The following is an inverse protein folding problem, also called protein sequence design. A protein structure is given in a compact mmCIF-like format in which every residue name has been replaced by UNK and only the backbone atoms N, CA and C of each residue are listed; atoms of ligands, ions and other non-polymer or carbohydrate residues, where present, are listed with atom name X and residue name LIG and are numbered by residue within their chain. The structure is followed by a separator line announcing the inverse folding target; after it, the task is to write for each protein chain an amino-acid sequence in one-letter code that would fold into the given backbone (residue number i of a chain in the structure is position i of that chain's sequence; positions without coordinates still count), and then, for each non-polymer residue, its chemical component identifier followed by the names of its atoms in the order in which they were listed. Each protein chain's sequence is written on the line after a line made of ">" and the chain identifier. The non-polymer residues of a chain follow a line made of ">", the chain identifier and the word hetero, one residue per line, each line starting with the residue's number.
data_IF_322788140671
#
_entry.id   IF_322788140671
#
_cell.length_a   1.000
_cell.length_b   1.000
_cell.length_c   1.000
_cell.angle_alpha   90.00
_cell.angle_beta   90.00
_cell.angle_gamma   90.00
#
_symmetry.space_group_name_H-M   'P 1'
#
loop_
_entity.id
_entity.type
_entity.pdbx_description
1 polymer ?
#
# COMPACT_ATOMS: atom_id res chain seq x y z
N UNK A 1 12.58 0.05 -35.91
CA UNK A 1 11.36 0.66 -36.23
C UNK A 1 11.65 2.15 -37.00
N UNK A 2 10.57 2.27 -37.89
CA UNK A 2 10.09 4.01 -38.89
C UNK A 2 8.88 4.38 -37.91
N UNK A 3 9.46 5.75 -37.56
CA UNK A 3 8.40 6.66 -37.14
C UNK A 3 8.15 7.62 -38.13
N UNK A 4 6.98 7.76 -38.03
CA UNK A 4 6.77 9.79 -38.86
C UNK A 4 6.17 9.96 -37.62
N UNK A 5 6.65 11.68 -37.87
CA UNK A 5 5.53 12.40 -36.90
C UNK A 5 5.70 13.58 -37.86
N UNK A 6 4.69 14.31 -37.30
CA UNK A 6 4.30 15.75 -37.78
C UNK A 6 4.80 16.91 -37.12
N UNK A 7 6.15 17.74 -37.47
CA UNK A 7 6.43 18.64 -37.17
C UNK A 7 5.37 19.99 -36.66
N UNK A 8 5.19 20.50 -35.87
CA UNK A 8 4.38 21.94 -35.53
C UNK A 8 5.72 22.62 -35.05
N UNK A 9 6.40 23.32 -36.12
CA UNK A 9 6.66 24.52 -36.02
C UNK A 9 5.83 25.37 -36.47
N UNK A 10 6.43 26.72 -36.35
CA UNK A 10 5.63 28.22 -36.35
C UNK A 10 5.00 28.54 -37.99
N UNK A 11 4.95 27.27 -38.91
CA UNK A 11 4.71 27.26 -40.16
C UNK A 11 4.20 25.82 -40.52
N UNK A 12 3.95 25.61 -41.60
CA UNK A 12 3.23 24.50 -42.22
C UNK A 12 3.58 23.08 -41.58
N UNK A 13 2.70 22.58 -41.05
CA UNK A 13 3.20 20.64 -40.79
C UNK A 13 3.50 20.20 -41.80
N UNK A 14 5.28 19.64 -41.47
CA UNK A 14 5.61 18.70 -42.13
C UNK A 14 5.77 17.54 -41.28
N UNK A 15 5.62 16.47 -42.57
CA UNK A 15 5.80 15.20 -41.92
C UNK A 15 7.38 14.51 -42.30
N UNK A 16 8.07 14.12 -41.49
CA UNK A 16 8.90 13.83 -41.00
C UNK A 16 9.53 12.65 -40.74
N UNK A 17 10.22 11.85 -41.21
CA UNK A 17 10.07 10.29 -41.06
C UNK A 17 11.60 9.99 -40.37
N UNK A 18 11.84 9.09 -39.21
CA UNK A 18 12.24 8.71 -38.32
C UNK A 18 13.02 7.20 -39.05
N UNK A 19 14.18 6.75 -38.76
CA UNK A 19 14.58 5.16 -38.05
C UNK A 19 15.41 5.51 -37.10
N UNK A 20 14.33 4.67 -36.42
CA UNK A 20 15.07 3.66 -34.88
C UNK A 20 15.45 2.50 -35.58
N UNK A 21 16.86 2.22 -34.96
CA UNK A 21 17.19 0.90 -35.17
C UNK A 21 16.55 -0.21 -34.04
N UNK A 22 16.63 -1.08 -34.36
CA UNK A 22 15.91 -2.14 -33.81
C UNK A 22 17.19 -3.15 -32.91
N UNK A 23 17.93 -2.23 -31.99
CA UNK A 23 18.87 -2.64 -31.11
C UNK A 23 18.49 -2.49 -29.49
N UNK A 24 18.69 -4.07 -28.93
CA UNK A 24 18.76 -4.42 -27.72
C UNK A 24 19.69 -3.17 -27.33
N UNK A 25 18.96 -2.02 -26.86
CA UNK A 25 20.12 -0.93 -26.02
C UNK A 25 20.61 -1.78 -25.10
N UNK A 26 22.07 -1.25 -25.72
CA UNK A 26 23.04 -1.40 -25.09
C UNK A 26 23.86 -0.53 -24.46
N UNK A 27 24.84 -0.12 -23.43
CA UNK A 27 25.35 0.81 -22.42
C UNK A 27 25.95 2.24 -23.23
N UNK A 28 25.49 2.45 -24.19
CA UNK A 28 25.56 3.66 -25.13
C UNK A 28 24.29 4.71 -24.62
N UNK A 29 24.37 5.35 -24.25
CA UNK A 29 23.00 6.64 -23.90
C UNK A 29 22.25 7.25 -25.18
N UNK A 30 22.75 7.19 -26.28
CA UNK A 30 21.85 7.69 -27.42
C UNK A 30 21.72 6.58 -28.35
N UNK A 31 20.33 6.60 -28.14
CA UNK A 31 19.37 6.03 -29.29
C UNK A 31 19.64 7.73 -30.55
N UNK A 32 20.65 6.79 -31.39
CA UNK A 32 20.89 7.38 -32.67
C UNK A 32 19.87 7.53 -33.00
N UNK A 33 18.73 8.71 -33.12
CA UNK A 33 17.81 9.02 -34.15
C UNK A 33 18.04 9.31 -35.65
N UNK A 34 17.91 8.82 -36.06
CA UNK A 34 18.52 8.94 -37.90
C UNK A 34 17.07 9.98 -38.53
N UNK A 35 16.79 10.75 -38.99
CA UNK A 35 15.98 11.13 -39.99
C UNK A 35 16.23 10.84 -41.52
N UNK A 36 15.02 10.59 -42.12
CA UNK A 36 15.42 10.30 -43.79
C UNK A 36 15.18 11.66 -44.47
N UNK A 37 15.90 12.25 -45.15
CA UNK A 37 15.80 13.48 -45.58
C UNK A 37 15.86 13.11 -47.19
N UNK A 38 16.02 13.92 -48.24
CA UNK A 38 15.93 14.07 -49.44
C UNK A 38 17.59 13.57 -50.04
N UNK A 39 18.10 14.17 -49.22
CA UNK A 39 19.66 13.83 -49.25
C UNK A 39 20.25 12.53 -48.59
N UNK A 40 19.12 11.44 -48.15
CA UNK A 40 19.61 10.00 -47.21
C UNK A 40 19.41 10.50 -45.40
N UNK A 41 19.87 9.38 -45.59
CA UNK A 41 19.46 9.10 -43.61
C UNK A 41 20.92 9.65 -43.28
N UNK A 42 20.25 10.36 -42.70
CA UNK A 42 21.49 11.41 -41.74
C UNK A 42 21.36 11.65 -40.06
N UNK A 43 22.09 11.01 -39.11
CA UNK A 43 22.09 11.25 -37.56
C UNK A 43 21.01 12.78 -37.28
N UNK A 44 19.93 12.74 -36.50
CA UNK A 44 19.52 13.73 -35.48
C UNK A 44 20.92 14.40 -34.80
N UNK A 45 21.01 15.27 -34.87
CA UNK A 45 21.44 15.96 -33.55
C UNK A 45 20.61 16.01 -32.41
N UNK A 46 20.70 14.55 -31.20
CA UNK A 46 20.39 14.64 -30.26
C UNK A 46 20.36 16.00 -29.19
N UNK A 47 19.69 17.39 -29.31
CA UNK A 47 20.02 18.31 -28.38
C UNK A 47 19.98 17.52 -27.01
N UNK A 48 20.83 17.39 -25.99
CA UNK A 48 20.84 17.31 -24.71
C UNK A 48 19.78 17.73 -24.10
N UNK A 49 19.11 17.51 -23.53
CA UNK A 49 17.77 17.76 -22.95
C UNK A 49 18.25 18.60 -21.58
N UNK A 50 18.31 19.41 -22.04
CA UNK A 50 18.72 20.62 -20.81
C UNK A 50 17.78 19.99 -19.17
N UNK A 51 19.22 19.67 -18.10
CA UNK A 51 18.70 18.65 -17.09
C UNK A 51 17.72 19.70 -16.32
N UNK A 52 16.80 19.23 -15.70
CA UNK A 52 16.03 20.74 -15.04
C UNK A 52 16.93 20.52 -13.65
N UNK A 53 17.21 21.51 -13.13
CA UNK A 53 17.74 21.82 -12.07
C UNK A 53 16.85 22.23 -10.49
N UNK A 54 15.12 22.11 -11.14
CA UNK A 54 14.13 22.19 -10.31
C UNK A 54 12.50 21.54 -10.94
N UNK A 55 11.89 21.01 -9.83
CA UNK A 55 11.13 20.12 -10.36
C UNK A 55 9.97 20.66 -9.28
N UNK A 56 8.96 21.29 -9.72
CA UNK A 56 7.33 21.84 -8.88
C UNK A 56 8.23 22.81 -7.96
N UNK A 57 9.21 23.40 -7.63
CA UNK A 57 9.96 24.39 -6.90
C UNK A 57 10.81 23.54 -5.89
N UNK A 58 11.09 22.22 -6.12
CA UNK A 58 11.96 21.59 -5.39
C UNK A 58 13.32 21.35 -6.11
N UNK A 59 14.61 21.93 -5.54
CA UNK A 59 15.90 21.91 -6.46
C UNK A 59 15.94 20.13 -6.61
N UNK A 60 16.57 19.62 -7.49
CA UNK A 60 16.88 18.56 -8.38
C UNK A 60 18.17 18.10 -7.46
N UNK A 61 18.37 17.34 -6.20
CA UNK A 61 19.77 16.70 -5.87
C UNK A 61 20.17 15.18 -6.77
N UNK A 62 21.34 15.33 -6.03
CA UNK A 62 21.80 13.63 -6.41
C UNK A 62 21.40 12.93 -5.62
N UNK A 63 20.96 10.89 -5.86
CA UNK A 63 21.23 10.20 -4.92
C UNK A 63 22.55 10.25 -3.91
N UNK A 64 23.26 10.55 -3.91
CA UNK A 64 24.31 11.15 -2.90
C UNK A 64 23.68 12.20 -1.72
N UNK A 65 23.72 13.25 -2.59
CA UNK A 65 22.70 14.37 -1.59
C UNK A 65 21.86 13.97 -0.96
N UNK A 66 20.70 13.12 -1.77
CA UNK A 66 19.36 12.84 -0.59
C UNK A 66 19.71 12.02 -0.06
N UNK A 67 20.66 10.79 0.42
CA UNK A 67 21.42 9.93 1.40
C UNK A 67 21.71 10.89 2.73
N UNK A 68 22.51 12.01 2.19
CA UNK A 68 22.88 13.20 3.23
C UNK A 68 21.78 13.89 4.22
N UNK A 69 20.93 13.82 3.38
CA UNK A 69 19.43 14.42 3.85
C UNK A 69 18.79 13.13 4.97
N UNK A 70 18.66 11.85 4.11
CA UNK A 70 18.47 11.01 5.34
C UNK A 70 19.24 11.23 6.53
N UNK A 71 20.35 11.05 6.15
CA UNK A 71 21.62 10.72 7.62
C UNK A 71 21.64 11.64 8.44
N UNK A 72 21.38 13.08 8.22
CA UNK A 72 20.89 14.02 9.13
C UNK A 72 20.23 13.91 9.84
N UNK A 73 19.36 13.28 9.90
CA UNK A 73 18.41 13.28 10.87
C UNK A 73 16.69 13.00 10.42
N UNK A 74 15.81 12.76 11.36
CA UNK A 74 14.49 12.46 10.71
C UNK A 74 14.33 14.15 10.10
N UNK A 75 13.85 13.66 8.98
CA UNK A 75 13.47 14.37 7.56
C UNK A 75 12.36 14.68 6.76
N UNK A 76 11.36 14.30 6.87
CA UNK A 76 10.38 14.42 6.18
C UNK A 76 10.17 15.30 5.03
N UNK A 77 10.47 16.26 4.43
CA UNK A 77 10.89 16.80 3.31
C UNK A 77 10.82 16.17 2.03
N UNK A 78 10.28 17.16 1.58
CA UNK A 78 10.11 16.45 0.05
C UNK A 78 11.54 16.90 -1.08
N UNK A 79 12.10 15.61 -1.45
CA UNK A 79 13.24 15.70 -2.68
C UNK A 79 12.80 15.59 -4.15
N UNK A 80 13.46 16.70 -4.91
CA UNK A 80 13.39 15.54 -6.32
C UNK A 80 14.68 15.20 -6.34
N UNK A 81 14.83 13.38 -6.59
CA UNK A 81 15.62 13.12 -6.73
C UNK A 81 16.48 12.82 -8.14
N UNK A 82 17.35 13.07 -8.86
CA UNK A 82 17.86 12.12 -10.00
C UNK A 82 18.72 11.15 -9.48
N UNK A 83 18.46 10.02 -10.26
CA UNK A 83 19.14 8.69 -10.67
C UNK A 83 18.82 8.07 -11.31
N UNK A 84 19.10 7.03 -11.77
CA UNK A 84 18.87 5.85 -12.43
C UNK A 84 18.22 4.57 -11.88
N UNK A 85 17.27 4.22 -12.97
CA UNK A 85 16.27 2.45 -12.32
C UNK A 85 16.42 2.03 -12.94
N UNK A 86 17.12 0.87 -12.68
CA UNK A 86 17.21 -0.60 -13.74
C UNK A 86 16.32 -0.99 -13.47
N UNK A 87 15.12 -0.98 -12.89
CA UNK A 87 13.90 -1.89 -12.78
C UNK A 87 13.84 -3.28 -11.39
N UNK A 88 12.95 -3.44 -11.17
CA UNK A 88 12.83 -4.43 -10.28
C UNK A 88 13.33 -5.65 -10.35
N UNK A 89 14.31 -6.45 -9.42
CA UNK A 89 15.22 -7.58 -9.54
C UNK A 89 14.01 -8.90 -9.80
N UNK A 90 14.07 -9.78 -10.33
CA UNK A 90 13.06 -10.50 -10.49
C UNK A 90 14.09 -12.22 -9.75
N UNK A 91 13.51 -11.77 -8.42
CA UNK A 91 13.85 -12.93 -7.26
C UNK A 91 12.90 -13.76 -7.00
N UNK A 92 13.27 -15.26 -6.60
CA UNK A 92 12.30 -16.02 -6.26
C UNK A 92 12.45 -15.72 -4.64
N UNK A 93 11.21 -15.42 -4.17
CA UNK A 93 11.16 -14.54 -2.25
C UNK A 93 9.91 -15.84 -1.43
N UNK A 94 10.66 -16.24 -0.55
CA UNK A 94 9.63 -16.76 -0.02
C UNK A 94 8.25 -16.44 0.44
N UNK A 95 7.53 -17.15 0.50
CA UNK A 95 5.91 -16.58 1.11
C UNK A 95 6.22 -15.56 1.98
N UNK A 96 5.53 -14.43 2.47
CA UNK A 96 5.88 -13.60 3.36
C UNK A 96 4.68 -14.83 4.71
N UNK A 97 5.22 -15.02 6.03
CA UNK A 97 4.68 -15.54 6.50
C UNK A 97 4.20 -14.92 7.97
N UNK A 98 4.34 -13.43 7.57
CA UNK A 98 3.72 -12.42 8.80
C UNK A 98 3.29 -11.33 7.82
N UNK A 99 2.34 -11.29 7.81
CA UNK A 99 1.36 -9.83 7.63
C UNK A 99 2.14 -8.79 7.42
N UNK A 100 2.42 -8.01 6.28
CA UNK A 100 3.07 -6.99 5.98
C UNK A 100 2.30 -5.93 6.90
N UNK A 101 2.91 -4.77 7.91
CA UNK A 101 1.82 -4.43 8.80
C UNK A 101 1.88 -2.78 8.39
N UNK A 102 2.94 -2.27 7.39
CA UNK A 102 3.20 -1.41 7.09
C UNK A 102 2.98 -0.92 5.82
N UNK A 103 3.10 0.07 4.57
CA UNK A 103 3.52 -0.17 3.40
C UNK A 103 4.96 0.21 3.22
N UNK A 104 5.33 0.63 4.08
CA UNK A 104 6.81 1.43 4.04
C UNK A 104 7.64 0.00 4.36
N UNK A 105 7.23 -1.04 5.08
CA UNK A 105 7.99 -2.16 5.20
C UNK A 105 8.74 -3.12 4.13
N UNK A 106 9.69 -2.58 4.09
CA UNK A 106 10.49 -3.80 2.97
C UNK A 106 10.35 -4.76 2.91
N UNK A 107 9.26 -5.53 2.03
CA UNK A 107 9.18 -7.28 1.34
C UNK A 107 9.65 -7.26 0.15
N UNK A 108 10.15 -8.80 0.63
CA UNK A 108 10.84 -9.47 -0.90
C UNK A 108 10.39 -8.98 -1.85
N UNK A 109 10.45 -8.34 -3.13
CA UNK A 109 11.84 -7.95 -3.63
C UNK A 109 12.44 -6.61 -3.38
N UNK A 110 11.55 -6.05 -2.37
CA UNK A 110 11.63 -4.29 -1.93
C UNK A 110 13.54 -3.87 -1.82
N UNK A 111 14.11 -4.98 -0.77
CA UNK A 111 15.24 -4.42 -0.41
C UNK A 111 16.42 -4.69 -1.84
N UNK A 112 15.94 -4.50 -2.79
CA UNK A 112 16.82 -5.00 -4.12
C UNK A 112 16.45 -4.21 -4.94
N UNK A 113 16.11 -3.39 -4.91
CA UNK A 113 15.28 -2.44 -5.82
C UNK A 113 15.84 -1.11 -5.55
N UNK A 114 16.49 0.06 -6.69
CA UNK A 114 17.56 0.65 -6.42
C UNK A 114 17.14 1.98 -7.03
N UNK A 115 17.58 3.40 -6.75
CA UNK A 115 17.72 4.25 -7.60
C UNK A 115 18.56 4.54 -7.14
N UNK A 116 19.91 4.78 -8.43
CA UNK A 116 21.64 4.66 -8.11
C UNK A 116 21.66 5.73 -8.93
N UNK A 117 23.04 6.51 -8.41
CA UNK A 117 23.52 7.66 -8.83
C UNK A 117 24.48 7.24 -10.23
N UNK A 118 24.36 6.23 -10.29
CA UNK A 118 25.25 5.89 -11.89
C UNK A 118 24.29 4.78 -12.29
N UNK A 119 24.70 4.87 -14.06
CA UNK A 119 23.50 3.42 -14.37
C UNK A 119 24.23 1.96 -13.32
N UNK A 120 23.33 1.48 -12.82
CA UNK A 120 23.79 -0.44 -13.14
C UNK A 120 22.78 -1.53 -13.64
N UNK A 121 23.22 -2.01 -14.33
CA UNK A 121 22.53 -3.42 -14.96
C UNK A 121 21.54 -3.47 -13.83
N UNK A 122 20.23 -3.94 -14.95
CA UNK A 122 19.05 -4.11 -13.79
C UNK A 122 19.03 -5.80 -13.46
N UNK A 123 18.89 -5.98 -12.24
CA UNK A 123 18.34 -6.70 -11.42
C UNK A 123 20.01 -6.69 -11.08
N UNK A 124 20.45 -5.83 -11.05
CA UNK A 124 21.81 -5.98 -10.06
C UNK A 124 21.04 -5.62 -8.22
N UNK A 125 21.44 -6.53 -7.39
CA UNK A 125 21.42 -7.21 -6.14
C UNK A 125 22.36 -6.22 -5.29
N UNK A 126 23.69 -6.58 -5.69
CA UNK A 126 24.94 -5.40 -5.06
C UNK A 126 24.80 -4.20 -6.33
N UNK A 127 24.38 -3.06 -5.85
CA UNK A 127 24.33 -1.59 -6.35
C UNK A 127 25.89 -0.98 -6.27
N UNK A 128 26.70 -0.02 -7.06
CA UNK A 128 27.79 0.08 -6.91
C UNK A 128 27.97 1.88 -6.32
N UNK A 129 28.31 2.54 -5.26
CA UNK A 129 28.16 3.66 -4.82
C UNK A 129 26.80 4.40 -4.10
N UNK A 130 26.47 4.95 -4.22
CA UNK A 130 25.20 6.06 -3.12
C UNK A 130 24.16 5.12 -4.27
N UNK A 131 23.08 4.30 -3.16
CA UNK A 131 21.64 4.18 -3.59
C UNK A 131 20.77 4.62 -2.69
N UNK A 132 19.45 4.51 -3.34
CA UNK A 132 18.87 4.40 -2.31
C UNK A 132 17.47 3.52 -2.31
N UNK A 133 16.30 2.75 -1.40
CA UNK A 133 15.56 2.00 -1.97
C UNK A 133 14.43 2.63 -2.08
N UNK A 134 13.74 3.10 -3.22
CA UNK A 134 12.41 3.41 -3.64
C UNK A 134 11.33 2.92 -3.12
N UNK A 135 10.01 3.09 -2.67
CA UNK A 135 8.75 2.57 -2.79
C UNK A 135 8.19 3.39 -3.80
N UNK A 136 7.44 2.31 -4.71
CA UNK A 136 6.44 3.28 -5.57
C UNK A 136 5.09 2.74 -5.33
N UNK A 137 4.88 2.03 -3.84
CA UNK A 137 3.59 1.81 -3.61
C UNK A 137 2.32 3.15 -4.02
N UNK A 138 1.31 2.40 -4.55
CA UNK A 138 0.53 3.35 -5.36
C UNK A 138 0.74 4.29 -6.35
N UNK A 139 2.07 3.62 -7.17
CA UNK A 139 2.54 4.05 -8.31
C UNK A 139 1.86 3.89 -9.98
N UNK A 140 1.52 4.57 -10.94
CA UNK A 140 1.42 3.56 -12.11
C UNK A 140 3.03 3.56 -12.13
N UNK A 141 3.95 2.65 -12.79
CA UNK A 141 4.68 1.94 -12.65
C UNK A 141 4.85 1.27 -14.15
N UNK A 142 3.98 1.92 -14.93
CA UNK A 142 4.06 1.43 -16.57
C UNK A 142 5.25 2.11 -17.59
N UNK A 143 6.01 3.31 -16.83
CA UNK A 143 7.15 3.91 -17.43
C UNK A 143 8.85 2.77 -17.05
N UNK A 144 8.30 1.89 -16.01
CA UNK A 144 9.07 0.98 -15.45
C UNK A 144 9.81 0.33 -16.41
N UNK A 145 11.48 -0.04 -16.43
CA UNK A 145 11.87 -0.81 -17.45
C UNK A 145 11.44 -2.12 -17.86
N UNK A 146 10.97 -2.98 -18.52
CA UNK A 146 10.89 -3.86 -18.66
C UNK A 146 11.85 -5.33 -18.81
N UNK A 147 11.95 -5.88 -17.90
CA UNK A 147 13.00 -7.20 -18.28
C UNK A 147 12.64 -8.05 -19.28
N UNK A 148 12.62 -7.68 -20.39
CA UNK A 148 12.10 -8.34 -21.79
C UNK A 148 12.70 -10.26 -21.59
N UNK A 149 12.13 -11.08 -21.85
CA UNK A 149 13.20 -12.04 -22.35
C UNK A 149 14.02 -12.23 -22.67
N UNK A 150 14.59 -11.43 -23.62
CA UNK A 150 15.41 -11.53 -24.71
C UNK A 150 16.76 -10.74 -24.54
N UNK A 151 16.62 -10.00 -22.92
CA UNK A 151 17.75 -9.13 -22.63
C UNK A 151 17.89 -8.69 -21.33
N UNK A 152 18.49 -7.94 -20.94
CA UNK A 152 18.71 -7.06 -19.71
C UNK A 152 17.77 -5.62 -20.19
N UNK A 153 17.01 -5.38 -19.26
CA UNK A 153 16.37 -4.02 -19.43
C UNK A 153 17.76 -3.05 -19.60
N UNK A 154 17.34 -1.75 -19.52
CA UNK A 154 18.26 -0.51 -20.04
C UNK A 154 18.05 0.09 -18.34
N UNK A 155 18.99 0.75 -17.63
CA UNK A 155 18.62 1.57 -16.94
C UNK A 155 17.92 2.99 -17.27
N UNK A 156 17.20 3.39 -17.19
CA UNK A 156 16.52 4.95 -17.40
C UNK A 156 16.55 5.74 -16.15
N UNK A 157 17.36 7.00 -16.75
CA UNK A 157 17.34 7.53 -15.86
C UNK A 157 15.98 8.04 -15.78
N UNK A 158 15.96 8.79 -14.36
CA UNK A 158 14.31 9.31 -13.82
C UNK A 158 14.59 10.54 -12.79
N UNK A 159 13.44 11.61 -12.30
CA UNK A 159 14.03 12.19 -11.74
C UNK A 159 12.28 11.85 -10.64
N UNK A 160 12.58 11.16 -9.48
CA UNK A 160 11.51 10.61 -8.23
C UNK A 160 11.63 11.91 -7.63
N UNK A 161 10.22 12.43 -7.06
CA UNK A 161 10.07 13.46 -6.14
C UNK A 161 9.64 12.31 -4.94
N UNK A 162 10.07 12.36 -4.09
CA UNK A 162 9.48 11.64 -2.69
C UNK A 162 10.12 12.32 -1.20
N UNK A 163 10.13 11.32 -0.37
CA UNK A 163 10.57 11.90 0.94
C UNK A 163 10.81 10.62 1.68
N UNK A 164 11.69 10.58 3.04
CA UNK A 164 12.48 9.72 3.54
C UNK A 164 11.36 9.72 5.23
N UNK A 165 11.41 9.16 6.19
CA UNK A 165 10.73 8.92 7.47
C UNK A 165 9.35 9.37 7.16
N UNK A 166 8.81 8.36 6.25
CA UNK A 166 7.13 8.68 6.02
C UNK A 166 6.72 7.91 7.26
N UNK A 167 5.94 9.32 7.97
CA UNK A 167 5.08 8.92 8.97
C UNK A 167 4.62 7.03 9.66
N UNK A 168 3.73 6.50 8.42
CA UNK A 168 3.89 5.00 8.42
C UNK A 168 4.69 3.91 8.74
N UNK A 169 6.08 4.45 9.28
CA UNK A 169 7.24 4.13 9.71
C UNK A 169 6.95 3.83 10.82
N UNK A 170 6.04 4.45 11.67
CA UNK A 170 5.46 4.43 13.00
C UNK A 170 4.81 3.17 13.37
N UNK A 171 4.34 2.44 12.58
CA UNK A 171 3.06 1.04 12.68
C UNK A 171 4.52 -0.28 12.38
N UNK A 172 5.46 0.25 12.10
CA UNK A 172 6.01 -1.01 11.32
C UNK A 172 6.85 -1.45 12.93
N UNK A 173 6.92 -3.46 12.42
CA UNK A 173 7.51 -3.41 13.66
C UNK A 173 9.14 -3.18 14.35
N UNK A 174 9.18 -3.70 15.47
CA UNK A 174 10.14 -2.16 16.36
C UNK A 174 11.80 -2.57 15.70
N UNK A 175 12.16 -3.99 15.10
CA UNK A 175 13.15 -4.40 14.50
C UNK A 175 12.95 -3.80 13.00
N UNK A 176 12.01 -3.49 12.28
CA UNK A 176 11.69 -2.88 11.00
C UNK A 176 11.85 -1.47 10.77
N UNK A 177 11.54 -0.45 11.73
CA UNK A 177 11.36 0.87 12.06
C UNK A 177 12.43 1.67 11.17
N UNK A 178 13.88 0.98 11.79
CA UNK A 178 14.92 1.71 11.02
C UNK A 178 14.75 1.72 9.54
N UNK A 179 15.13 0.46 8.65
CA UNK A 179 15.08 0.05 7.16
C UNK A 179 13.15 0.69 6.67
N UNK A 180 11.87 1.19 7.75
CA UNK A 180 11.20 1.81 7.17
C UNK A 180 11.00 3.59 6.98
N UNK A 181 12.18 3.71 7.51
CA UNK A 181 12.12 5.38 7.92
C UNK A 181 13.05 5.77 6.87
N UNK A 182 14.26 4.56 6.64
CA UNK A 182 15.15 4.92 5.12
C UNK A 182 15.01 4.45 4.08
N UNK A 183 13.47 3.84 3.85
CA UNK A 183 12.70 4.14 2.56
C UNK A 183 12.43 5.12 2.14
N UNK A 184 12.61 5.37 1.06
CA UNK A 184 12.53 6.53 -0.15
C UNK A 184 11.08 6.36 -0.92
N UNK A 185 9.70 6.99 -0.19
CA UNK A 185 8.39 7.08 -0.21
C UNK A 185 8.30 7.76 -1.68
N UNK A 186 8.26 6.67 -2.94
CA UNK A 186 8.31 7.91 -4.09
C UNK A 186 6.75 8.09 -4.38
N UNK A 187 6.09 9.76 -4.46
CA UNK A 187 5.33 10.29 -4.80
C UNK A 187 4.66 10.33 -6.04
N UNK A 188 6.22 10.75 -6.93
CA UNK A 188 5.82 11.08 -8.48
C UNK A 188 6.78 10.88 -8.94
N UNK A 189 6.80 9.97 -10.17
CA UNK A 189 7.92 9.77 -11.11
C UNK A 189 8.06 11.00 -12.33
N UNK A 190 8.67 12.26 -12.02
CA UNK A 190 8.38 14.00 -13.06
C UNK A 190 8.85 13.44 -14.07
N UNK A 191 10.15 12.86 -14.35
CA UNK A 191 10.90 12.50 -15.74
C UNK A 191 11.50 11.08 -15.76
N UNK A 192 11.56 10.50 -16.66
CA UNK A 192 11.86 9.32 -17.23
C UNK A 192 12.79 9.76 -18.96
N UNK A 193 13.70 9.42 -18.53
CA UNK A 193 14.72 9.70 -20.01
C UNK A 193 14.93 11.42 -20.19
N UNK A 194 14.92 11.86 -19.58
CA UNK A 194 14.02 13.92 -19.65
C UNK A 194 12.41 14.13 -19.97
N UNK A 195 12.01 12.99 -20.24
CA UNK A 195 10.21 13.75 -20.87
C UNK A 195 9.67 12.99 -19.32
N UNK A 196 8.54 14.18 -19.26
CA UNK A 196 7.41 13.73 -18.29
C UNK A 196 6.48 12.84 -18.78
N UNK A 197 6.35 11.52 -17.63
CA UNK A 197 5.31 10.55 -17.80
C UNK A 197 3.82 11.17 -17.74
N UNK A 198 3.08 10.48 -18.14
CA UNK A 198 2.00 10.72 -17.49
C UNK A 198 1.30 10.91 -16.17
N UNK A 199 0.88 11.40 -15.51
CA UNK A 199 0.42 11.76 -14.06
C UNK A 199 0.12 10.42 -13.41
N UNK A 200 0.47 9.76 -12.44
CA UNK A 200 -0.08 8.78 -11.53
C UNK A 200 -1.30 8.04 -11.25
N UNK A 201 -1.68 7.59 -11.87
CA UNK A 201 -3.31 7.09 -11.77
C UNK A 201 -3.59 5.80 -11.06
N UNK A 202 -3.78 5.44 -10.58
CA UNK A 202 -3.88 3.83 -10.03
C UNK A 202 -5.60 3.58 -9.52
N UNK A 203 -5.95 2.96 -10.73
CA UNK A 203 -7.24 2.70 -10.57
C UNK A 203 -7.81 1.24 -9.71
N UNK A 204 -8.16 1.13 -8.68
CA UNK A 204 -8.05 -0.52 -8.06
C UNK A 204 -9.55 -1.07 -8.28
N UNK A 205 -10.49 0.04 -8.51
CA UNK A 205 -12.31 -0.40 -8.46
C UNK A 205 -12.75 0.32 -9.60
N UNK A 206 -13.81 0.12 -9.71
CA UNK A 206 -14.57 0.10 -11.05
C UNK A 206 -15.96 0.62 -10.62
N UNK A 207 -16.69 1.69 -11.49
CA UNK A 207 -17.89 1.78 -11.43
C UNK A 207 -17.67 3.24 -10.32
N UNK A 208 -16.60 4.14 -10.41
CA UNK A 208 -16.41 5.35 -9.69
C UNK A 208 -18.01 6.28 -10.32
N UNK A 209 -18.39 7.25 -9.16
CA UNK A 209 -19.43 8.61 -8.92
C UNK A 209 -18.78 9.62 -9.48
N UNK A 210 -17.33 9.85 -8.76
CA UNK A 210 -16.69 11.29 -9.55
C UNK A 210 -15.56 10.67 -10.69
N UNK A 211 -15.56 11.83 -11.17
CA UNK A 211 -14.29 11.61 -12.27
C UNK A 211 -12.65 12.31 -11.74
N UNK A 212 -11.42 12.20 -12.20
CA UNK A 212 -10.63 12.62 -11.76
C UNK A 212 -10.52 14.09 -11.49
N UNK A 213 -10.99 14.65 -12.54
CA UNK A 213 -10.77 16.25 -13.27
C UNK A 213 -11.93 16.77 -11.99
N UNK A 214 -12.70 16.31 -11.13
CA UNK A 214 -13.85 16.72 -9.98
C UNK A 214 -13.27 16.41 -8.73
N UNK A 215 -12.51 15.78 -8.47
CA UNK A 215 -11.35 15.52 -7.37
C UNK A 215 -10.60 16.11 -7.58
N UNK A 216 -9.94 16.19 -8.45
CA UNK A 216 -8.67 17.47 -8.64
C UNK A 216 -9.54 18.68 -8.48
N UNK A 217 -10.44 19.32 -8.41
CA UNK A 217 -11.19 20.64 -8.02
C UNK A 217 -11.87 20.66 -6.68
N UNK A 218 -12.08 19.18 -6.15
CA UNK A 218 -12.25 19.02 -4.65
C UNK A 218 -10.73 19.43 -3.95
N UNK A 219 -9.66 18.86 -3.96
CA UNK A 219 -8.76 18.98 -3.79
C UNK A 219 -8.02 20.72 -3.85
N UNK A 220 -7.90 21.04 -5.10
CA UNK A 220 -7.68 22.54 -5.39
C UNK A 220 -7.93 23.40 -4.61
N UNK A 221 -9.75 23.16 -3.78
CA UNK A 221 -10.22 24.06 -3.20
C UNK A 221 -9.36 23.79 -1.94
N UNK A 222 -9.05 23.04 -1.28
CA UNK A 222 -8.19 22.94 0.06
C UNK A 222 -7.00 23.43 -0.23
N UNK A 223 -6.00 23.05 -1.28
CA UNK A 223 -4.80 23.17 -1.10
C UNK A 223 -4.31 23.94 -3.21
N UNK A 224 -4.87 25.72 -3.13
CA UNK A 224 -4.76 26.22 -3.82
C UNK A 224 -3.03 26.70 -4.68
N UNK A 225 -2.93 25.88 -5.69
CA UNK A 225 -1.52 25.81 -6.46
C UNK A 225 -0.78 24.73 -6.06
N UNK A 226 -1.03 23.70 -5.00
CA UNK A 226 0.06 22.91 -4.90
C UNK A 226 -0.32 21.59 -6.03
N UNK A 227 0.78 21.13 -6.74
CA UNK A 227 0.78 20.11 -7.48
C UNK A 227 0.32 18.86 -7.07
N UNK A 228 0.22 18.39 -7.87
CA UNK A 228 -0.41 17.16 -7.88
C UNK A 228 0.12 15.99 -7.99
N UNK A 229 0.75 15.26 -6.63
CA UNK A 229 1.99 14.57 -7.63
C UNK A 229 1.27 13.12 -7.74
N UNK A 230 0.33 12.31 -6.71
CA UNK A 230 -0.39 10.95 -7.62
C UNK A 230 -1.80 11.03 -6.91
N UNK A 231 -2.60 10.17 -7.89
CA UNK A 231 -3.99 9.88 -7.00
C UNK A 231 -4.25 8.57 -7.39
N UNK A 232 -4.75 7.93 -6.33
CA UNK A 232 -5.02 6.63 -6.30
C UNK A 232 -6.08 5.99 -5.64
N UNK A 233 -6.85 5.02 -6.04
CA UNK A 233 -8.39 4.94 -5.88
C UNK A 233 -8.38 3.20 -5.68
N UNK A 234 -9.24 3.14 -4.02
CA UNK A 234 -8.75 2.14 -3.37
C UNK A 234 -10.46 1.75 -3.14
N UNK A 235 -10.49 0.59 -2.60
CA UNK A 235 -11.90 0.11 -2.05
C UNK A 235 -11.62 0.31 -0.41
N UNK A 236 -12.30 0.74 0.39
CA UNK A 236 -12.51 1.24 1.66
C UNK A 236 -11.88 0.20 2.36
N UNK A 237 -12.83 -0.84 2.22
CA UNK A 237 -12.65 -2.24 2.91
C UNK A 237 -11.44 -2.86 2.77
N UNK A 238 -10.74 -3.06 1.64
CA UNK A 238 -9.21 -3.95 1.25
C UNK A 238 -8.38 -2.97 1.15
N UNK A 239 -8.73 -1.57 0.34
CA UNK A 239 -7.65 -1.20 -0.40
C UNK A 239 -6.72 0.07 1.19
N UNK A 240 -8.02 0.82 1.54
CA UNK A 240 -7.38 1.94 2.58
C UNK A 240 -6.49 1.44 3.94
N UNK A 241 -6.32 0.18 4.13
CA UNK A 241 -5.26 0.20 5.02
C UNK A 241 -4.32 -0.49 4.69
N UNK A 242 -3.96 -0.74 3.34
CA UNK A 242 -2.76 -1.12 2.73
C UNK A 242 -2.21 0.04 2.42
N UNK A 243 -2.54 1.17 1.91
CA UNK A 243 -2.07 2.77 1.63
C UNK A 243 -1.82 3.23 3.32
N UNK A 244 -2.66 3.40 4.02
CA UNK A 244 -2.79 3.95 5.10
C UNK A 244 -3.71 3.12 6.68
N UNK A 245 -2.20 2.06 7.28
CA UNK A 245 -2.47 1.71 7.95
C UNK A 245 -3.36 2.06 8.95
N UNK A 246 -3.69 2.76 9.51
CA UNK A 246 -3.94 3.91 10.79
C UNK A 246 -5.60 4.15 10.23
N UNK A 247 -6.19 4.10 9.31
CA UNK A 247 -7.35 3.86 8.98
C UNK A 247 -8.08 2.41 8.87
N UNK A 248 -7.07 1.43 8.08
CA UNK A 248 -7.34 0.40 8.34
C UNK A 248 -8.36 -0.25 9.34
N UNK A 249 -8.12 0.52 10.60
CA UNK A 249 -9.03 0.03 11.83
C UNK A 249 -10.34 0.85 11.74
N UNK A 250 -10.75 0.52 10.78
CA UNK A 250 -12.68 1.64 10.69
C UNK A 250 -12.43 2.76 10.99
N UNK A 251 -11.49 3.56 11.84
CA UNK A 251 -11.20 4.85 12.23
C UNK A 251 -11.99 5.84 11.16
N UNK A 252 -12.75 6.86 11.25
CA UNK A 252 -12.96 7.53 10.33
C UNK A 252 -14.44 6.92 9.24
N UNK A 253 -14.57 6.19 9.45
CA UNK A 253 -15.88 5.38 8.82
C UNK A 253 -15.29 5.13 6.85
N UNK A 254 -13.98 5.02 6.77
CA UNK A 254 -13.10 4.61 5.30
C UNK A 254 -13.63 3.61 4.88
N UNK A 255 -13.29 2.54 5.72
CA UNK A 255 -13.48 1.01 5.76
C UNK A 255 -14.94 0.76 4.83
N UNK A 256 -16.17 1.43 5.22
CA UNK A 256 -17.23 1.25 4.51
C UNK A 256 -17.86 2.49 3.63
N UNK A 257 -16.59 2.86 3.27
CA UNK A 257 -16.54 3.65 1.30
C UNK A 257 -16.18 2.45 0.47
N UNK A 258 -17.10 2.60 -0.71
CA UNK A 258 -16.73 1.46 -1.89
C UNK A 258 -15.66 2.04 -2.57
N UNK A 259 -15.04 3.62 -2.58
CA UNK A 259 -14.26 3.96 -3.02
C UNK A 259 -13.39 5.30 -2.51
N UNK A 260 -12.12 5.54 -2.43
CA UNK A 260 -11.71 6.38 -1.66
C UNK A 260 -10.35 6.70 -2.98
N UNK A 261 -10.48 8.21 -3.04
CA UNK A 261 -9.80 8.42 -3.33
C UNK A 261 -8.05 8.92 -2.82
N UNK A 262 -7.37 8.52 -2.78
CA UNK A 262 -6.44 9.01 -2.02
C UNK A 262 -5.40 10.22 -2.94
N UNK A 263 -5.38 11.23 -2.44
CA UNK A 263 -4.17 12.66 -3.65
C UNK A 263 -3.07 13.02 -2.80
N UNK A 264 -2.32 12.94 -3.46
CA UNK A 264 -0.93 13.44 -3.05
C UNK A 264 -0.44 14.52 -3.20
N UNK A 265 -0.22 15.57 -2.57
CA UNK A 265 -0.48 17.37 -2.67
C UNK A 265 1.16 17.39 -2.09
N UNK A 266 1.99 18.53 -3.31
CA UNK A 266 3.14 19.11 -2.72
C UNK A 266 2.38 20.55 -1.79
N UNK A 267 2.84 20.44 -0.82
CA UNK A 267 2.73 21.75 -0.46
C UNK A 267 3.59 22.54 0.19
N UNK A 268 4.02 23.62 0.27
CA UNK A 268 5.68 23.80 1.52
C UNK A 268 6.89 22.87 1.53
N UNK A 269 6.93 22.09 0.31
CA UNK A 269 7.85 21.30 0.52
C UNK A 269 7.74 20.05 1.25
N UNK A 270 6.36 19.83 1.71
CA UNK A 270 5.72 18.58 2.07
C UNK A 270 4.86 18.08 1.22
N UNK A 271 4.66 16.72 1.45
CA UNK A 271 3.94 16.01 0.62
C UNK A 271 2.67 16.00 1.71
N UNK A 272 1.65 16.45 0.90
CA UNK A 272 0.05 16.32 2.05
C UNK A 272 -1.41 15.41 1.30
N UNK A 273 -1.47 13.84 2.00
CA UNK A 273 -2.48 13.22 1.52
C UNK A 273 -3.85 13.20 2.09
N UNK A 274 -4.37 14.11 0.67
CA UNK A 274 -5.84 13.61 0.96
C UNK A 274 -6.67 12.88 1.12
N UNK A 275 -7.91 12.12 1.34
CA UNK A 275 -8.66 11.62 1.03
C UNK A 275 -10.35 12.00 0.63
N UNK A 276 -10.33 11.67 -0.55
CA UNK A 276 -11.96 12.34 -0.77
C UNK A 276 -13.12 10.94 -1.17
N UNK A 277 -14.37 11.08 -0.45
CA UNK A 277 -14.76 9.93 -0.66
C UNK A 277 -15.82 10.51 -2.13
N UNK A 278 -15.71 8.93 -3.04
CA UNK A 278 -16.30 9.03 -3.84
C UNK A 278 -17.66 9.55 -4.16
N UNK A 279 -17.82 10.04 -4.91
CA UNK A 279 -19.42 10.60 -5.35
C UNK A 279 -19.72 11.61 -4.29
N UNK A 280 -18.70 12.48 -3.54
CA UNK A 280 -18.91 13.48 -2.14
C UNK A 280 -17.97 14.49 -2.76
N UNK A 281 -18.51 15.32 -1.72
CA UNK A 281 -17.58 16.33 -1.54
C UNK A 281 -16.36 16.34 -0.38
N UNK A 282 -16.76 14.94 -0.02
CA UNK A 282 -16.09 15.33 2.04
C UNK A 282 -14.50 14.94 1.44
N UNK A 283 -13.55 15.86 2.43
CA UNK A 283 -12.35 15.99 1.82
C UNK A 283 -11.57 15.54 3.43
N UNK A 284 -10.45 14.50 3.35
CA UNK A 284 -9.69 14.56 4.91
C UNK A 284 -8.67 14.91 4.40
N UNK A 285 -7.45 15.24 5.71
CA UNK A 285 -6.03 15.76 5.34
C UNK A 285 -5.77 14.79 6.06
N UNK A 286 -4.78 13.63 5.76
CA UNK A 286 -3.70 12.98 6.81
C UNK A 286 -3.03 13.46 7.38
N UNK A 287 -2.87 13.38 9.12
CA UNK A 287 -1.95 14.38 10.06
C UNK A 287 -0.83 13.44 9.70
N UNK A 288 0.60 13.95 10.44
CA UNK A 288 1.54 13.45 10.86
C UNK A 288 1.46 12.22 11.99
N UNK A 289 0.18 12.62 12.64
CA UNK A 289 -0.14 10.81 13.95
C UNK A 289 -1.09 10.22 13.04
N UNK A 290 -1.03 9.83 12.07
CA UNK A 290 -2.23 9.10 11.32
C UNK A 290 -3.57 9.05 11.23
N UNK A 291 -3.92 10.34 12.07
CA UNK A 291 -5.57 10.67 12.31
C UNK A 291 -5.96 11.72 10.72
N UNK A 292 -6.90 11.02 10.36
CA UNK A 292 -7.49 12.16 8.92
C UNK A 292 -8.64 13.10 10.07
N UNK A 293 -8.20 14.56 9.05
CA UNK A 293 -9.15 15.39 9.52
C UNK A 293 -9.81 15.82 8.39
N UNK A 294 -11.22 16.57 9.01
CA UNK A 294 -11.86 17.11 7.95
C UNK A 294 -11.31 18.59 7.48
N UNK A 295 -11.31 18.45 6.43
CA UNK A 295 -10.32 19.82 6.18
C UNK A 295 -11.87 21.03 4.50
N UNK A 296 -12.81 19.87 3.89
CA UNK A 296 -13.47 20.56 3.34
C UNK A 296 -14.71 19.84 3.67
N UNK A 297 -15.86 20.52 2.29
CA UNK A 297 -17.44 19.23 2.27
C UNK A 297 -18.17 18.84 2.99
N UNK A 298 -19.23 18.17 2.84
CA UNK A 298 -20.55 17.96 3.79
C UNK A 298 -19.52 16.40 3.76
N UNK A 299 -19.84 16.31 5.02
CA UNK A 299 -19.49 14.51 5.88
C UNK A 299 -20.38 13.98 5.03
N UNK A 300 -20.39 12.62 4.59
CA UNK A 300 -21.59 11.68 4.33
C UNK A 300 -21.81 11.37 6.01
N UNK A 301 -22.96 11.26 5.94
CA UNK A 301 -23.87 11.26 7.44
C UNK A 301 -24.01 9.79 7.44
N UNK A 302 -23.37 9.47 8.48
CA UNK A 302 -22.96 7.91 8.66
C UNK A 302 -23.84 7.09 8.19
N UNK A 303 -24.15 6.38 6.89
CA UNK A 303 -25.22 5.30 7.21
C UNK A 303 -24.75 4.54 7.99
N UNK A 304 -25.51 4.71 9.05
CA UNK A 304 -25.13 3.27 10.36
C UNK A 304 -26.26 2.69 9.49
N UNK A 305 -25.27 1.61 9.05
CA UNK A 305 -25.43 0.31 8.27
C UNK A 305 -26.24 -0.71 9.49
N UNK A 306 -27.41 -1.15 9.04
CA UNK A 306 -28.72 -1.23 10.08
C UNK A 306 -28.17 -2.42 10.71
N UNK A 307 -27.98 -2.38 12.19
CA UNK A 307 -26.88 -3.41 12.88
C UNK A 307 -28.65 -4.10 13.22
N UNK A 308 -28.55 -5.27 13.16
CA UNK A 308 -27.33 -6.28 13.19
C UNK A 308 -26.88 -6.33 11.59
N UNK A 309 -25.16 -6.65 10.85
CA UNK A 309 -25.63 -6.86 9.90
C UNK A 309 -26.27 -8.52 9.14
N UNK A 310 -26.75 -8.19 8.15
CA UNK A 310 -27.71 -8.91 7.23
C UNK A 310 -27.33 -10.18 6.99
N UNK A 311 -28.04 -11.37 7.89
CA UNK A 311 -27.67 -12.77 7.99
C UNK A 311 -26.83 -13.27 9.35
N UNK A 312 -26.44 -12.13 10.57
CA UNK A 312 -25.62 -12.57 11.64
C UNK A 312 -26.62 -12.99 12.71
N UNK A 313 -26.29 -13.87 13.58
CA UNK A 313 -27.02 -14.27 14.25
C UNK A 313 -26.61 -13.68 15.54
N UNK A 314 -27.88 -13.46 16.23
CA UNK A 314 -28.11 -12.61 16.95
C UNK A 314 -27.71 -12.87 18.87
N UNK A 315 -26.76 -12.73 19.57
CA UNK A 315 -26.68 -13.18 20.73
C UNK A 315 -26.64 -12.47 21.21
N UNK A 316 -28.11 -12.25 22.36
CA UNK A 316 -28.14 -11.47 23.69
C UNK A 316 -27.32 -11.91 24.53
N UNK A 317 -26.73 -10.75 25.70
CA UNK A 317 -26.10 -11.47 26.47
C UNK A 317 -26.50 -11.11 28.18
N UNK A 318 -27.26 -12.07 28.40
CA UNK A 318 -28.13 -11.53 29.47
C UNK A 318 -27.83 -12.05 30.85
N UNK A 319 -26.59 -12.75 31.19
CA UNK A 319 -26.29 -12.38 32.37
C UNK A 319 -25.44 -11.41 32.78
N UNK A 320 -25.62 -10.76 34.41
CA UNK A 320 -25.87 -10.04 34.62
C UNK A 320 -24.81 -8.53 34.69
N UNK A 321 -25.49 -7.95 33.68
CA UNK A 321 -25.10 -6.21 33.33
C UNK A 321 -25.49 -5.50 35.02
N UNK A 322 -24.32 -5.11 35.37
CA UNK A 322 -24.48 -4.24 36.48
C UNK A 322 -25.60 -3.25 36.50
N UNK A 323 -26.82 -3.67 37.96
CA UNK A 323 -28.02 -3.29 37.66
C UNK A 323 -28.26 -1.50 37.30
N UNK A 324 -28.95 -1.00 35.50
CA UNK A 324 -28.90 -0.22 35.08
C UNK A 324 -27.99 -0.14 33.86
N UNK A 325 -27.40 -1.55 33.31
CA UNK A 325 -26.74 -1.06 32.04
C UNK A 325 -27.35 -2.12 31.27
N UNK A 326 -27.72 -1.69 29.85
CA UNK A 326 -28.25 -2.38 28.99
C UNK A 326 -27.65 -3.39 28.38
N UNK A 327 -28.00 -5.18 28.17
CA UNK A 327 -27.76 -5.84 28.01
C UNK A 327 -26.96 -5.67 26.04
N UNK A 328 -25.49 -6.45 26.28
CA UNK A 328 -25.12 -6.35 25.03
C UNK A 328 -25.55 -7.03 24.42
N UNK A 329 -25.58 -6.58 22.76
CA UNK A 329 -26.05 -7.49 21.87
C UNK A 329 -24.85 -8.16 21.27
N UNK A 330 -24.57 -9.37 20.53
CA UNK A 330 -23.30 -9.75 19.76
C UNK A 330 -23.68 -10.04 18.32
N UNK A 331 -23.81 -9.46 17.22
CA UNK A 331 -23.90 -9.80 16.06
C UNK A 331 -22.68 -11.06 15.41
N UNK A 332 -23.02 -12.39 15.61
CA UNK A 332 -22.27 -13.51 14.78
C UNK A 332 -22.64 -13.43 13.68
N UNK A 333 -21.59 -13.27 12.25
CA UNK A 333 -21.44 -14.06 10.85
C UNK A 333 -20.96 -15.09 11.05
N UNK A 334 -21.54 -15.81 10.71
CA UNK A 334 -20.15 -17.38 10.87
C UNK A 334 -19.95 -17.51 9.52
N UNK A 335 -18.82 -16.95 9.04
CA UNK A 335 -18.45 -17.37 7.80
C UNK A 335 -17.04 -18.49 7.94
N UNK A 336 -17.17 -19.64 9.20
CA UNK A 336 -16.54 -20.79 8.91
C UNK A 336 -17.31 -21.92 8.03
N UNK A 337 -16.34 -21.37 6.18
CA UNK A 337 -16.14 -22.00 5.56
C UNK A 337 -15.40 -21.67 4.53
N UNK A 338 -14.60 -20.34 4.84
CA UNK A 338 -13.54 -20.23 4.33
C UNK A 338 -12.25 -20.98 4.95
N UNK A 339 -11.26 -22.01 4.73
CA UNK A 339 -10.63 -22.60 4.86
C UNK A 339 -9.06 -21.52 5.08
N UNK A 340 -9.11 -20.64 6.16
CA UNK A 340 -7.87 -19.84 5.83
C UNK A 340 -6.71 -20.19 6.03
N UNK A 341 -6.07 -21.47 6.62
CA UNK A 341 -5.22 -22.01 5.86
C UNK A 341 -4.64 -23.56 7.00
N UNK A 342 -4.28 -24.46 6.03
CA UNK A 342 -3.85 -25.47 6.39
C UNK A 342 -2.37 -26.24 7.29
N UNK A 343 -2.34 -26.72 8.13
CA UNK A 343 -0.91 -27.09 8.80
C UNK A 343 -0.57 -28.33 9.05
N UNK A 344 0.37 -28.84 8.86
CA UNK A 344 0.59 -30.04 9.81
C UNK A 344 1.50 -30.16 11.32
N UNK A 345 0.75 -30.93 12.11
CA UNK A 345 0.85 -30.53 13.65
C UNK A 345 2.06 -31.14 13.81
N UNK A 346 3.29 -31.00 14.01
CA UNK A 346 4.47 -31.68 14.17
C UNK A 346 4.45 -31.19 15.56
N UNK A 347 5.65 -32.30 16.50
CA UNK A 347 5.95 -31.84 18.09
C UNK A 347 6.61 -30.21 17.67
N UNK A 348 5.97 -29.93 18.93
CA UNK A 348 6.87 -28.65 19.83
C UNK A 348 7.91 -27.83 19.22
N UNK A 349 7.34 -27.32 17.77
CA UNK A 349 8.35 -26.51 17.42
C UNK A 349 8.62 -25.00 18.11
N UNK A 350 9.96 -24.74 18.32
CA UNK A 350 9.83 -23.23 18.98
C UNK A 350 9.53 -22.75 17.93
N UNK A 351 8.18 -22.29 17.06
CA UNK A 351 7.98 -21.56 16.26
C UNK A 351 6.97 -19.98 16.66
N UNK A 352 7.12 -18.99 15.43
CA UNK A 352 7.81 -17.31 15.78
C UNK A 352 6.45 -16.68 16.60
N UNK A 353 6.79 -15.86 16.85
CA UNK A 353 6.27 -14.30 17.82
C UNK A 353 5.03 -13.55 16.87
N UNK A 354 4.22 -14.44 16.13
CA UNK A 354 2.93 -13.77 15.60
C UNK A 354 1.87 -13.51 17.42
N UNK A 355 2.48 -13.55 18.09
CA UNK A 355 1.76 -13.43 19.43
C UNK A 355 0.38 -14.05 19.96
N UNK A 356 -0.34 -14.71 19.18
CA UNK A 356 -1.26 -15.50 19.06
C UNK A 356 -0.97 -17.25 18.71
N UNK A 357 -0.23 -17.86 19.84
CA UNK A 357 -0.31 -19.89 19.57
C UNK A 357 -1.78 -20.22 20.15
N UNK A 358 -2.80 -19.32 20.50
CA UNK A 358 -4.19 -20.42 20.78
C UNK A 358 -5.21 -19.52 20.14
N UNK A 359 -6.37 -19.58 20.62
CA UNK A 359 -7.27 -18.65 20.31
C UNK A 359 -7.17 -17.51 20.79
N UNK A 360 -7.10 -16.36 19.83
CA UNK A 360 -6.93 -14.59 20.26
C UNK A 360 -8.18 -13.81 19.53
N UNK A 361 -8.10 -12.60 19.98
CA UNK A 361 -8.97 -11.79 19.42
C UNK A 361 -8.53 -10.62 19.25
N UNK A 362 -8.63 -10.57 17.37
CA UNK A 362 -7.94 -9.28 16.53
C UNK A 362 -8.98 -8.43 16.52
N UNK A 363 -8.73 -7.29 16.70
CA UNK A 363 -9.57 -5.82 16.06
C UNK A 363 -9.38 -5.87 14.33
N UNK A 364 -10.16 -6.13 14.00
CA UNK A 364 -10.02 -6.57 12.11
C UNK A 364 -9.86 -4.91 11.80
N UNK A 365 -9.27 -4.69 10.87
CA UNK A 365 -9.28 -3.10 10.31
C UNK A 365 -10.91 -2.43 9.56
N UNK A 366 -12.09 -3.94 9.45
CA UNK A 366 -13.29 -3.05 9.44
C UNK A 366 -13.87 -2.64 10.72
N UNK A 367 -13.80 -2.68 11.86
CA UNK A 367 -14.24 -2.60 13.34
C UNK A 367 -14.49 -3.23 13.68
N UNK A 368 -14.93 -4.54 13.12
CA UNK A 368 -15.36 -5.30 13.52
C UNK A 368 -14.26 -6.34 14.85
N UNK A 369 -14.50 -7.29 15.34
CA UNK A 369 -12.92 -8.37 15.75
C UNK A 369 -13.18 -9.48 15.28
N UNK A 370 -12.38 -9.95 15.18
CA UNK A 370 -11.84 -11.58 14.20
C UNK A 370 -11.59 -12.74 15.64
N UNK A 371 -12.45 -13.54 16.22
CA UNK A 371 -12.14 -14.48 17.26
C UNK A 371 -11.27 -15.39 15.59
N UNK A 372 -9.76 -15.49 16.25
CA UNK A 372 -9.20 -16.57 15.41
C UNK A 372 -8.34 -17.59 16.32
N UNK A 373 -8.23 -18.80 15.77
CA UNK A 373 -8.09 -19.97 16.54
C UNK A 373 -7.27 -21.33 15.11
N UNK A 374 -6.96 -21.98 15.82
CA UNK A 374 -6.43 -23.18 15.31
C UNK A 374 -7.00 -24.47 15.90
N UNK A 375 -8.08 -25.32 14.71
CA UNK A 375 -9.14 -26.21 15.48
C UNK A 375 -8.13 -27.72 14.39
N UNK A 376 -8.57 -28.67 15.13
CA UNK A 376 -8.58 -30.11 14.43
C UNK A 376 -9.31 -29.95 12.75
N UNK A 377 -8.70 -30.97 12.07
CA UNK A 377 -9.95 -31.33 11.02
C UNK A 377 -10.99 -32.31 11.46
N UNK A 378 -11.31 -32.53 12.53
CA UNK A 378 -11.99 -33.23 13.21
C UNK A 378 -12.95 -32.64 14.10
N UNK A 379 -12.48 -31.27 14.46
CA UNK A 379 -13.58 -30.28 15.15
C UNK A 379 -15.00 -30.56 14.86
N UNK A 380 -16.24 -31.25 15.37
CA UNK A 380 -17.32 -31.35 14.42
C UNK A 380 -18.15 -30.25 15.06
N UNK A 381 -17.75 -30.01 16.54
CA UNK A 381 -18.58 -28.95 17.08
C UNK A 381 -17.62 -27.67 18.11
N UNK A 382 -17.86 -26.33 17.79
CA UNK A 382 -17.24 -25.72 18.85
C UNK A 382 -18.08 -24.41 19.45
N UNK A 383 -17.91 -24.77 20.60
CA UNK A 383 -18.48 -23.47 21.54
C UNK A 383 -17.78 -22.37 21.82
N UNK A 384 -18.04 -21.18 21.26
CA UNK A 384 -17.93 -20.05 21.80
C UNK A 384 -18.52 -19.02 22.84
N UNK A 385 -17.97 -18.94 24.15
CA UNK A 385 -18.66 -18.33 24.80
C UNK A 385 -17.86 -17.07 25.38
N UNK A 386 -18.85 -16.37 25.36
CA UNK A 386 -18.72 -14.17 25.44
C UNK A 386 -19.76 -14.53 26.90
N UNK A 387 -18.14 -14.23 28.11
CA UNK A 387 -18.60 -13.38 29.05
C UNK A 387 -19.52 -11.89 29.17
N UNK A 388 -20.70 -11.94 30.48
CA UNK A 388 -21.40 -10.43 30.25
C UNK A 388 -20.30 -9.66 30.51
N UNK A 389 -20.09 -8.73 29.59
CA UNK A 389 -19.62 -7.61 29.60
C UNK A 389 -18.37 -7.30 28.76
N UNK A 390 -18.20 -8.52 28.15
CA UNK A 390 -17.25 -9.17 26.93
C UNK A 390 -15.59 -8.80 27.11
N UNK A 391 -15.31 -8.94 28.80
CA UNK A 391 -13.99 -9.56 29.38
C UNK A 391 -13.83 -10.74 29.57
N UNK A 392 -13.88 -11.66 28.85
CA UNK A 392 -13.24 -12.83 28.14
C UNK A 392 -14.30 -13.68 27.41
N UNK A 393 -13.50 -14.34 26.48
CA UNK A 393 -14.01 -15.05 25.10
C UNK A 393 -13.21 -16.86 25.76
N UNK A 394 -14.22 -17.65 25.91
CA UNK A 394 -13.70 -19.08 25.87
C UNK A 394 -14.28 -19.49 24.69
N UNK A 395 -13.13 -20.38 24.31
CA UNK A 395 -13.48 -20.85 22.51
C UNK A 395 -13.32 -22.66 23.21
N UNK A 396 -14.23 -23.48 23.20
CA UNK A 396 -14.02 -24.43 23.71
C UNK A 396 -14.41 -25.27 22.62
N UNK A 397 -13.28 -26.69 22.24
CA UNK A 397 -13.49 -27.40 21.34
C UNK A 397 -14.26 -29.14 21.29
N UNK A 398 -14.52 -28.68 22.83
CA UNK A 398 -15.22 -30.43 23.34
C UNK A 398 -14.07 -31.06 23.23
N UNK A 399 -14.30 -32.53 23.08
CA UNK A 399 -13.99 -33.87 22.99
C UNK A 399 -13.89 -34.08 21.87
N UNK A 400 -11.97 -33.90 21.91
CA UNK A 400 -11.58 -34.96 20.08
C UNK A 400 -11.21 -35.67 20.40
N UNK A 401 -11.94 -37.04 19.08
CA UNK A 401 -11.41 -38.02 19.00
C UNK A 401 -10.10 -37.79 17.88
N UNK A 402 -8.99 -38.71 18.02
CA UNK A 402 -7.99 -38.62 18.38
C UNK A 402 -7.45 -38.97 16.98
N UNK A 403 -7.77 -37.59 16.11
CA UNK A 403 -7.18 -37.91 14.54
C UNK A 403 -6.52 -36.31 14.13
N UNK A 404 -5.77 -35.78 15.19
CA UNK A 404 -4.87 -34.99 15.07
C UNK A 404 -3.50 -34.97 14.46
N UNK A 405 -3.63 -35.04 12.78
CA UNK A 405 -2.39 -34.44 12.06
C UNK A 405 -2.08 -33.43 11.54
N UNK A 406 -3.65 -32.80 11.57
CA UNK A 406 -4.08 -31.27 10.85
C UNK A 406 -4.70 -30.78 11.77
N UNK A 407 -4.01 -29.33 11.47
CA UNK A 407 -4.71 -28.04 11.82
C UNK A 407 -5.32 -27.31 11.07
N UNK A 408 -6.32 -26.67 10.99
CA UNK A 408 -7.30 -25.65 10.32
C UNK A 408 -7.27 -24.41 10.87
N UNK A 409 -6.87 -23.25 10.08
CA UNK A 409 -7.16 -22.10 10.68
C UNK A 409 -9.01 -21.42 10.62
N UNK A 410 -9.48 -21.06 11.85
CA UNK A 410 -10.45 -20.64 11.86
C UNK A 410 -10.75 -19.40 12.20
N UNK A 411 -11.87 -18.51 11.65
CA UNK A 411 -12.02 -17.28 12.15
C UNK A 411 -13.48 -16.93 12.32
N UNK A 412 -13.86 -16.30 13.20
CA UNK A 412 -15.23 -15.99 13.80
C UNK A 412 -15.36 -14.24 13.22
N UNK A 413 -16.19 -13.53 12.86
CA UNK A 413 -16.84 -12.28 12.82
C UNK A 413 -17.56 -11.63 13.56
N UNK A 414 -17.10 -11.14 14.73
CA UNK A 414 -18.08 -10.97 15.81
C UNK A 414 -18.35 -9.03 16.12
N UNK A 415 -19.45 -8.50 16.18
CA UNK A 415 -20.01 -7.09 16.13
C UNK A 415 -20.44 -7.04 17.40
N UNK A 416 -20.28 -5.82 18.14
CA UNK A 416 -20.54 -5.98 19.06
C UNK A 416 -21.16 -4.47 19.41
N UNK A 417 -22.54 -4.17 19.95
CA UNK A 417 -23.73 -3.26 19.98
C UNK A 417 -23.22 -2.05 21.07
N UNK A 418 -22.20 -2.32 21.38
CA UNK A 418 -20.99 -1.63 22.40
C UNK A 418 -19.98 -1.65 21.92
N UNK A 419 -19.25 0.07 22.20
CA UNK A 419 -17.45 -0.52 22.41
C UNK A 419 -16.98 -1.44 23.16
N UNK A 420 -15.77 -2.36 22.44
CA UNK A 420 -15.41 -3.17 22.92
C UNK A 420 -13.80 -2.58 23.00
N UNK A 421 -13.28 -3.07 24.12
CA UNK A 421 -11.80 -3.16 24.59
C UNK A 421 -10.80 -3.80 23.99
N UNK A 422 -10.66 -4.41 22.83
CA UNK A 422 -9.81 -5.92 22.65
C UNK A 422 -8.48 -5.80 23.53
N UNK A 423 -8.11 -5.24 23.88
CA UNK A 423 -6.77 -5.29 24.86
C UNK A 423 -7.23 -5.62 26.16
N UNK A 424 -8.11 -5.47 26.61
CA UNK A 424 -9.11 -6.05 27.72
C UNK A 424 -9.72 -7.48 28.04
N UNK A 425 -9.97 -7.79 26.75
CA UNK A 425 -10.51 -9.13 26.71
C UNK A 425 -9.78 -10.33 26.62
N UNK A 426 -10.08 -11.15 27.58
CA UNK A 426 -9.25 -12.40 27.82
C UNK A 426 -10.19 -13.64 27.10
N UNK A 427 -9.19 -14.16 25.87
CA UNK A 427 -9.41 -15.31 25.39
C UNK A 427 -8.55 -16.41 25.87
N UNK A 428 -9.51 -17.34 25.82
CA UNK A 428 -8.49 -18.81 26.27
C UNK A 428 -9.79 -19.91 25.59
N UNK A 429 -8.62 -20.82 25.57
CA UNK A 429 -8.97 -22.02 24.55
C UNK A 429 -8.87 -22.79 25.60
N UNK A 430 -10.26 -24.23 25.82
CA UNK A 430 -10.18 -25.35 26.06
C UNK A 430 -9.96 -26.24 25.56
N UNK A 431 -9.36 -27.37 26.03
CA UNK A 431 -8.89 -28.47 25.07
C UNK A 431 -8.89 -29.63 25.76
N UNK A 432 -10.19 -30.56 25.90
CA UNK A 432 -10.70 -31.93 26.53
C UNK A 432 -10.13 -32.95 26.21
N UNK A 433 -8.73 -33.58 26.07
CA UNK A 433 -8.21 -34.71 26.02
C UNK A 433 -8.86 -35.71 26.52
N UNK A 434 -9.13 -36.92 25.53
CA UNK A 434 -9.63 -38.22 26.30
C UNK A 434 -7.93 -38.82 26.25
N UNK A 435 -7.83 -38.74 27.64
CA UNK A 435 -6.68 -39.36 27.79
C UNK A 435 -6.69 -41.26 27.92
N UNK A 436 -6.60 -42.23 26.90
CA UNK A 436 -6.98 -43.42 26.93
C UNK A 436 -6.09 -44.19 28.00
#
# INVERSE_FOLDING_TARGET
>A
WVVRALTASAGPAVARTFVLPDFPFTDEPAIQLFEVTEGGIAPVPLTQVARPSDIFGLPVVTVGEAIMVRDAGVDDRELAVRGWFGGIAVLSCPASIAPIVSPVEPSCPDPFTWITEKPEPPGTINVTGPAINPDFDDLDTGWMPRVTGAGPAVPVEIVAVGHFDDRRSAVCPAWAVHACRDRFVVDRVARVNGAEPPRSLVIEVEGLASTEDEVAAVVGNESPGGPVLSTAIVDGATGIGRIEPSLGTGRGGFIDQRAIWVVRVLEDSLTVTYLVVDGTDAIFEMRADGKPVAVGGTLPTPSEAPWPPEGATIVVLTSQVGAGRQPARVAVVDRSGRLTSVREKREPDPAPDSGCHDACLVRAMDGSYRLLWTGGVCDARLTVTIEAGVSRIVVDHGVRPGCDSMGIGRELVLDFSVPVDATTVEVFELQARLID
#
